data_IF_954206628494
#
_entry.id   IF_954206628494
#
_cell.length_a   1.000
_cell.length_b   1.000
_cell.length_c   1.000
_cell.angle_alpha   90.00
_cell.angle_beta   90.00
_cell.angle_gamma   90.00
#
_symmetry.space_group_name_H-M   'P 1'
#
loop_
_entity.id
_entity.type
_entity.pdbx_description
1 polymer ?
#
# COMPACT_ATOMS: atom_id res chain seq x y z
N UNK A 1 -16.09 10.84 -39.33
CA UNK A 1 -15.19 10.17 -38.51
C UNK A 1 -15.00 9.32 -37.84
N UNK A 2 -15.16 7.52 -38.01
CA UNK A 2 -15.34 6.56 -36.94
C UNK A 2 -14.42 7.00 -35.96
N UNK A 3 -14.92 6.83 -34.85
CA UNK A 3 -14.07 7.04 -33.37
C UNK A 3 -12.57 6.09 -33.55
N UNK A 4 -12.32 4.74 -34.11
CA UNK A 4 -11.05 4.46 -34.37
C UNK A 4 -9.74 5.28 -35.19
N UNK A 5 -10.40 5.95 -36.18
CA UNK A 5 -9.71 6.96 -37.09
C UNK A 5 -9.40 8.46 -36.15
N UNK A 6 -10.17 8.91 -35.00
CA UNK A 6 -9.90 9.91 -34.71
C UNK A 6 -9.16 9.39 -33.20
N UNK A 7 -8.90 8.33 -32.86
CA UNK A 7 -8.05 7.50 -31.72
C UNK A 7 -6.81 7.53 -32.95
N UNK A 8 -6.82 7.22 -34.08
CA UNK A 8 -5.39 7.24 -34.27
C UNK A 8 -4.70 8.61 -34.78
N UNK A 9 -5.45 9.06 -35.23
CA UNK A 9 -5.10 10.69 -35.63
C UNK A 9 -4.26 11.40 -34.10
N UNK A 10 -5.00 10.84 -32.76
CA UNK A 10 -4.74 11.84 -31.68
C UNK A 10 -3.44 10.82 -31.18
N UNK A 11 -3.09 10.04 -31.60
CA UNK A 11 -2.26 9.26 -31.32
C UNK A 11 -1.14 9.88 -32.18
N UNK A 12 -1.08 9.58 -33.90
CA UNK A 12 -0.49 10.39 -34.50
C UNK A 12 0.18 11.59 -33.83
N UNK A 13 -0.82 12.92 -33.81
CA UNK A 13 -0.03 14.00 -33.17
C UNK A 13 0.27 13.45 -31.92
N UNK A 14 0.54 12.81 -30.93
CA UNK A 14 1.22 12.19 -29.60
C UNK A 14 2.34 12.00 -30.32
N UNK A 15 2.64 11.48 -30.87
CA UNK A 15 3.72 10.85 -31.16
C UNK A 15 5.28 11.84 -31.94
N UNK A 16 4.13 13.20 -32.54
CA UNK A 16 5.10 13.78 -32.96
C UNK A 16 5.45 15.09 -32.19
N UNK A 17 4.77 15.51 -31.34
CA UNK A 17 4.53 16.33 -29.74
C UNK A 17 6.33 15.48 -29.20
N UNK A 18 5.63 13.74 -28.64
CA UNK A 18 6.82 13.72 -27.63
C UNK A 18 8.32 13.39 -28.62
N UNK A 19 8.07 13.34 -30.02
CA UNK A 19 9.65 13.08 -30.92
C UNK A 19 10.14 14.64 -30.69
N UNK A 20 9.04 15.60 -30.66
CA UNK A 20 10.10 17.17 -30.60
C UNK A 20 10.43 17.46 -29.04
N UNK A 21 10.34 16.37 -28.06
CA UNK A 21 10.95 16.49 -26.93
C UNK A 21 11.89 15.33 -26.15
N UNK A 22 12.35 14.64 -27.52
CA UNK A 22 13.68 13.63 -27.99
C UNK A 22 12.86 12.27 -27.80
N UNK A 23 11.68 11.96 -27.18
CA UNK A 23 10.97 10.61 -27.13
C UNK A 23 10.14 9.74 -28.21
N UNK A 24 11.24 8.79 -28.23
CA UNK A 24 10.52 7.86 -29.49
C UNK A 24 9.79 6.74 -28.06
N UNK A 25 8.17 7.19 -28.76
CA UNK A 25 7.00 6.58 -28.44
C UNK A 25 6.46 5.18 -28.35
N UNK A 26 7.31 4.42 -29.77
CA UNK A 26 7.34 3.12 -30.09
C UNK A 26 8.22 2.50 -29.16
N UNK A 27 9.31 2.69 -29.22
CA UNK A 27 10.38 2.11 -28.00
C UNK A 27 9.85 2.17 -26.62
N UNK A 28 9.50 3.69 -26.39
CA UNK A 28 8.71 3.78 -24.93
C UNK A 28 7.68 2.62 -24.66
N UNK A 29 6.24 2.73 -25.22
CA UNK A 29 5.61 1.59 -25.31
C UNK A 29 5.97 0.66 -25.06
N UNK A 30 6.81 -0.15 -26.13
CA UNK A 30 7.40 -1.49 -25.83
C UNK A 30 8.50 -1.49 -24.39
N UNK A 31 8.94 -0.83 -23.86
CA UNK A 31 9.71 -0.48 -22.25
C UNK A 31 8.58 -0.98 -21.59
N UNK A 32 7.60 -0.18 -21.90
CA UNK A 32 6.50 0.12 -20.48
C UNK A 32 5.72 -1.32 -20.80
N UNK A 33 5.68 -2.26 -21.91
CA UNK A 33 5.06 -3.52 -21.58
C UNK A 33 5.50 -4.44 -20.44
N UNK A 34 7.09 -4.33 -20.43
CA UNK A 34 7.93 -5.05 -19.03
C UNK A 34 7.74 -4.22 -17.82
N UNK A 35 6.84 -3.15 -17.78
CA UNK A 35 6.73 -1.94 -16.49
C UNK A 35 5.52 -2.43 -15.99
N UNK A 36 5.85 -3.39 -14.55
CA UNK A 36 4.40 -3.89 -13.72
C UNK A 36 4.32 -2.31 -12.52
N UNK A 37 2.95 -2.25 -12.78
CA UNK A 37 2.19 -1.35 -11.95
C UNK A 37 1.68 -2.04 -10.57
N UNK A 38 1.85 -1.37 -9.40
CA UNK A 38 1.65 -1.83 -8.25
C UNK A 38 0.46 -1.13 -7.52
N UNK A 39 -0.89 -1.82 -7.64
CA UNK A 39 -2.29 -1.16 -7.79
C UNK A 39 -2.33 -1.67 -6.70
N UNK A 40 -2.92 0.00 -5.76
CA UNK A 40 -3.67 0.11 -4.55
C UNK A 40 -4.79 -0.56 -4.44
N UNK A 41 -5.16 -1.19 -3.49
CA UNK A 41 -6.02 -2.09 -2.85
C UNK A 41 -7.20 -1.01 -2.06
N UNK A 42 -7.36 0.20 -1.71
CA UNK A 42 -7.66 0.74 -0.95
C UNK A 42 -9.18 1.11 -1.30
N UNK A 43 -8.98 2.04 -2.27
CA UNK A 43 -10.53 2.41 -2.88
C UNK A 43 -11.60 1.32 -3.28
N UNK A 44 -11.24 0.32 -3.57
CA UNK A 44 -13.05 -0.03 -3.70
C UNK A 44 -13.64 -0.31 -2.66
N UNK A 45 -12.76 -0.54 -1.57
CA UNK A 45 -13.85 -0.51 -0.37
C UNK A 45 -14.09 0.87 0.49
N UNK A 46 -13.37 1.64 0.15
CA UNK A 46 -13.22 2.95 1.03
C UNK A 46 -11.94 3.08 2.17
N UNK A 47 -11.19 2.30 2.09
CA UNK A 47 -10.05 1.92 3.00
C UNK A 47 -10.63 1.47 4.06
N UNK A 48 -12.02 0.46 4.73
CA UNK A 48 -12.52 0.02 5.96
C UNK A 48 -11.63 -0.78 6.08
N UNK A 49 -11.06 -1.87 5.34
CA UNK A 49 -10.68 -3.54 5.56
C UNK A 49 -11.78 -3.98 6.11
N UNK A 50 -10.87 -5.34 6.72
CA UNK A 50 -11.77 -6.84 6.68
C UNK A 50 -11.42 -7.02 8.24
N UNK A 51 -10.94 -6.20 9.08
CA UNK A 51 -10.25 -6.26 10.87
C UNK A 51 -11.92 -5.68 11.27
N UNK A 52 -11.72 -6.09 12.25
CA UNK A 52 -13.50 -6.76 13.28
C UNK A 52 -12.25 -5.52 14.36
N UNK A 53 -12.82 -3.84 13.67
CA UNK A 53 -12.51 -2.83 14.97
C UNK A 53 -13.63 -2.82 15.81
N UNK A 54 -12.63 -2.43 16.99
CA UNK A 54 -13.69 -1.38 17.93
C UNK A 54 -13.35 -0.25 17.58
N UNK A 55 -14.11 0.74 16.84
CA UNK A 55 -13.19 2.47 16.94
C UNK A 55 -13.69 3.13 15.54
N UNK A 56 -14.21 4.19 15.55
CA UNK A 56 -14.11 4.94 14.22
C UNK A 56 -12.83 5.00 13.53
N UNK A 57 -13.25 5.47 11.96
CA UNK A 57 -12.09 5.56 11.34
C UNK A 57 -11.51 6.74 11.57
N UNK A 58 -9.95 6.86 11.54
CA UNK A 58 -9.41 8.05 12.17
C UNK A 58 -7.92 8.14 11.09
N UNK A 59 -7.50 9.34 10.64
CA UNK A 59 -6.53 9.11 9.72
C UNK A 59 -6.91 8.68 8.42
N UNK A 60 -5.92 8.44 7.59
CA UNK A 60 -5.91 8.28 6.44
C UNK A 60 -6.49 8.91 5.73
N UNK A 61 -6.89 8.20 4.23
CA UNK A 61 -7.41 9.38 2.93
C UNK A 61 -8.41 8.78 3.14
N UNK A 62 -9.64 8.81 3.14
CA UNK A 62 -11.18 8.25 3.12
C UNK A 62 -11.33 9.36 1.65
N UNK A 63 -11.52 8.42 1.08
CA UNK A 63 -11.70 9.55 -0.81
C UNK A 63 -13.59 9.94 -1.11
N UNK A 64 -14.17 9.10 -0.53
CA UNK A 64 -15.38 9.26 -0.72
C UNK A 64 -16.58 8.88 0.36
N UNK A 65 -16.15 8.26 1.00
CA UNK A 65 -16.61 7.71 2.31
C UNK A 65 -17.92 6.83 2.08
N UNK A 66 -19.20 6.80 2.61
CA UNK A 66 -19.98 5.55 1.82
C UNK A 66 -20.60 5.29 0.72
N UNK A 67 -19.98 5.06 -0.67
CA UNK A 67 -20.53 5.07 -1.98
C UNK A 67 -21.12 3.54 -2.17
N UNK A 68 -22.30 3.92 -2.94
CA UNK A 68 -22.88 2.52 -3.59
C UNK A 68 -22.06 1.74 -4.90
N UNK A 69 -22.31 0.39 -4.18
CA UNK A 69 -20.88 -0.67 -4.79
C UNK A 69 -19.47 -1.02 -4.14
N UNK A 70 -19.44 -0.16 -3.00
CA UNK A 70 -17.98 -0.21 -2.36
C UNK A 70 -17.99 -1.91 -1.88
N UNK A 71 -17.00 -2.42 -2.08
CA UNK A 71 -16.62 -3.30 -1.58
C UNK A 71 -16.87 -3.66 -0.13
N UNK A 72 -17.69 -4.75 0.39
CA UNK A 72 -18.12 -5.35 1.90
C UNK A 72 -17.24 -6.66 2.42
N UNK A 73 -16.61 -7.00 1.35
CA UNK A 73 -15.56 -8.74 1.89
C UNK A 73 -14.63 -8.37 0.70
N UNK A 74 -14.09 -9.55 1.11
CA UNK A 74 -12.52 -9.95 0.23
C UNK A 74 -13.01 -10.47 -1.21
N UNK A 75 -14.09 -11.03 -1.24
CA UNK A 75 -14.39 -11.74 -2.47
C UNK A 75 -15.26 -10.57 -3.61
N UNK A 76 -15.90 -9.44 -3.13
CA UNK A 76 -16.30 -8.39 -3.87
C UNK A 76 -14.98 -7.27 -4.37
N UNK A 77 -14.01 -7.17 -3.02
CA UNK A 77 -12.43 -6.59 -3.58
C UNK A 77 -11.83 -7.29 -4.34
N UNK A 78 -11.59 -8.35 -4.48
CA UNK A 78 -11.39 -9.55 -5.66
C UNK A 78 -11.69 -9.54 -6.73
N UNK A 79 -13.18 -9.08 -7.19
CA UNK A 79 -13.68 -9.22 -8.22
C UNK A 79 -13.20 -7.80 -9.02
N UNK A 80 -13.21 -6.74 -7.94
CA UNK A 80 -13.26 -5.35 -8.31
C UNK A 80 -11.87 -5.14 -8.89
N UNK A 81 -10.95 -5.47 -8.17
CA UNK A 81 -8.99 -5.34 -8.62
C UNK A 81 -9.30 -5.98 -10.06
N UNK A 82 -9.72 -6.98 -10.08
CA UNK A 82 -9.67 -8.08 -11.48
C UNK A 82 -10.32 -6.88 -12.55
N UNK A 83 -11.57 -6.13 -12.32
CA UNK A 83 -12.32 -5.92 -13.18
C UNK A 83 -11.28 -4.31 -13.36
N UNK A 84 -11.15 -3.59 -12.66
CA UNK A 84 -9.99 -2.62 -12.67
C UNK A 84 -8.93 -2.61 -13.63
N UNK A 85 -8.06 -4.04 -13.20
CA UNK A 85 -6.69 -4.22 -13.83
C UNK A 85 -7.28 -4.77 -15.56
N UNK A 86 -8.43 -5.03 -15.82
CA UNK A 86 -9.04 -5.70 -17.37
C UNK A 86 -8.92 -4.11 -18.10
N UNK A 87 -8.83 -3.24 -17.14
CA UNK A 87 -9.01 -1.69 -18.33
C UNK A 87 -7.31 -0.90 -18.25
N UNK A 88 -6.56 -1.52 -17.60
CA UNK A 88 -5.03 -1.44 -17.77
C UNK A 88 -4.16 -1.99 -18.45
N UNK A 89 -3.79 -2.14 -19.31
CA UNK A 89 -2.79 -3.30 -20.31
C UNK A 89 -1.41 -3.14 -19.41
N UNK A 90 -0.71 -4.61 -19.71
CA UNK A 90 0.45 -5.16 -19.04
C UNK A 90 -0.04 -5.92 -17.90
N UNK A 91 1.02 -6.58 -17.41
CA UNK A 91 0.88 -7.09 -16.21
C UNK A 91 0.96 -6.47 -14.62
N UNK A 92 0.17 -6.15 -13.79
CA UNK A 92 0.08 -5.67 -12.50
C UNK A 92 0.36 -6.64 -11.54
N UNK A 93 0.30 -5.61 -10.08
CA UNK A 93 0.81 -5.71 -9.04
C UNK A 93 -0.19 -5.28 -7.72
N UNK A 94 -0.72 -6.02 -7.13
CA UNK A 94 -1.84 -5.33 -6.05
C UNK A 94 -0.83 -5.23 -4.98
N UNK A 95 -1.02 -4.07 -4.37
CA UNK A 95 -0.32 -3.37 -3.35
C UNK A 95 -1.44 -3.60 -2.10
N UNK A 96 -1.28 -4.63 -1.79
CA UNK A 96 -2.08 -5.31 -0.45
C UNK A 96 -2.07 -4.04 1.23
N UNK A 97 -2.91 -3.57 2.09
CA UNK A 97 -2.53 -3.22 3.00
C UNK A 97 -3.13 -4.75 3.75
N UNK A 98 -1.96 -4.22 4.92
CA UNK A 98 -2.55 -5.47 6.38
C UNK A 98 -4.10 -5.30 7.02
N UNK A 99 -4.58 -4.22 6.88
CA UNK A 99 -6.22 -4.46 7.43
C UNK A 99 -7.02 -5.54 6.28
N UNK A 100 -6.56 -5.91 5.12
CA UNK A 100 -7.34 -6.64 4.03
C UNK A 100 -6.66 -8.07 4.29
N UNK A 101 -6.53 -8.34 5.48
CA UNK A 101 -5.93 -9.87 5.99
C UNK A 101 -7.66 -10.87 5.87
N UNK A 102 -7.59 -11.85 5.52
CA UNK A 102 -8.40 -13.05 5.60
C UNK A 102 -8.82 -13.54 6.88
N UNK A 103 -9.14 -12.42 8.09
CA UNK A 103 -9.59 -13.30 9.58
C UNK A 103 -10.08 -14.04 9.61
N UNK A 104 -11.57 -14.47 8.60
CA UNK A 104 -12.16 -15.19 8.90
C UNK A 104 -13.34 -14.94 9.73
N UNK A 105 -13.44 -13.52 10.48
CA UNK A 105 -14.45 -13.19 11.23
C UNK A 105 -13.96 -13.07 12.59
N UNK A 106 -12.06 -13.42 12.47
CA UNK A 106 -11.66 -13.43 13.99
C UNK A 106 -11.34 -11.99 14.32
N UNK A 107 -10.74 -11.51 15.43
CA UNK A 107 -10.33 -10.42 16.39
C UNK A 107 -8.76 -10.73 16.55
N UNK A 108 -8.49 -10.03 15.08
CA UNK A 108 -6.81 -10.02 15.51
C UNK A 108 -6.25 -8.61 15.58
N UNK A 109 -5.71 -8.63 16.24
CA UNK A 109 -5.07 -6.63 16.72
C UNK A 109 -3.85 -6.82 15.92
N UNK A 110 -3.45 -5.89 15.49
CA UNK A 110 -2.31 -5.48 14.53
C UNK A 110 -0.78 -6.06 15.09
N UNK A 111 -0.73 -5.88 15.64
CA UNK A 111 0.50 -6.54 16.41
C UNK A 111 0.97 -8.08 16.76
N UNK A 112 -0.42 -8.68 16.25
CA UNK A 112 -0.35 -10.12 16.32
C UNK A 112 -1.01 -10.88 14.73
N UNK A 113 -1.21 -9.92 13.43
CA UNK A 113 -1.10 -10.17 12.54
C UNK A 113 0.33 -11.59 12.36
N UNK A 114 -0.04 -12.04 11.23
CA UNK A 114 0.93 -13.60 11.00
C UNK A 114 0.35 -13.87 9.58
N UNK A 115 1.20 -14.31 8.52
CA UNK A 115 1.53 -15.00 7.22
C UNK A 115 0.15 -16.14 6.80
N UNK A 116 -0.16 -16.40 7.68
CA UNK A 116 -1.67 -17.61 7.33
C UNK A 116 -2.44 -16.07 7.53
N UNK A 117 -2.98 -15.44 7.67
CA UNK A 117 -4.15 -14.33 7.51
C UNK A 117 -4.09 -13.78 5.74
N UNK A 118 -2.68 -13.99 5.34
CA UNK A 118 -2.59 -13.58 3.95
C UNK A 118 -2.55 -14.98 3.23
N UNK A 119 -2.78 -16.12 3.57
CA UNK A 119 -2.68 -17.34 2.39
C UNK A 119 -3.49 -17.43 1.37
N UNK A 120 -4.75 -16.78 1.29
CA UNK A 120 -5.42 -17.17 0.48
C UNK A 120 -5.45 -15.84 -0.18
N UNK A 121 -4.74 -14.80 0.17
CA UNK A 121 -4.24 -13.33 -1.09
C UNK A 121 -3.71 -13.92 -1.65
N UNK A 122 -2.53 -14.86 -1.05
CA UNK A 122 -1.32 -15.74 -2.08
C UNK A 122 -1.65 -17.01 -3.05
N UNK A 123 -2.58 -17.33 -2.59
CA UNK A 123 -3.47 -18.64 -3.46
C UNK A 123 -3.81 -17.38 -4.89
N UNK A 124 -5.00 -16.46 -4.11
CA UNK A 124 -5.55 -15.91 -5.40
C UNK A 124 -4.43 -14.90 -5.99
N UNK A 125 -3.52 -14.31 -6.10
CA UNK A 125 -2.43 -13.52 -6.47
C UNK A 125 -1.86 -14.66 -7.87
N UNK A 126 -1.47 -16.19 -7.22
CA UNK A 126 -1.23 -17.36 -8.37
C UNK A 126 -2.31 -17.56 -8.66
N UNK A 127 -3.09 -17.56 -8.88
CA UNK A 127 -4.28 -18.17 -9.37
C UNK A 127 -4.21 -16.87 -10.64
N UNK A 128 -4.44 -15.71 -10.18
CA UNK A 128 -5.29 -14.56 -11.21
C UNK A 128 -3.08 -14.33 -11.99
N UNK A 129 -1.63 -14.79 -11.44
CA UNK A 129 -0.99 -14.15 -12.13
C UNK A 129 -0.77 -12.31 -11.87
N UNK A 130 -1.23 -12.38 -10.82
CA UNK A 130 -1.37 -11.04 -9.72
C UNK A 130 0.09 -11.17 -8.52
N UNK A 131 1.24 -10.70 -8.79
CA UNK A 131 2.22 -11.05 -7.78
C UNK A 131 1.45 -9.59 -6.73
N UNK A 132 2.39 -9.63 -5.31
CA UNK A 132 1.69 -9.00 -4.32
C UNK A 132 2.77 -7.74 -3.89
N UNK A 133 2.44 -6.76 -3.34
CA UNK A 133 3.66 -5.53 -2.48
C UNK A 133 2.27 -5.55 -1.24
N UNK A 134 2.65 -4.55 -0.21
CA UNK A 134 2.18 -4.85 1.10
C UNK A 134 3.03 -3.87 1.63
N UNK A 135 1.87 -3.43 2.34
CA UNK A 135 1.92 -1.99 3.63
C UNK A 135 1.68 -2.51 4.52
N UNK A 136 2.59 -1.92 5.48
CA UNK A 136 1.84 -1.66 7.26
C UNK A 136 0.68 -0.77 7.11
N UNK A 137 0.13 -0.86 8.25
CA UNK A 137 -1.39 0.37 8.42
C UNK A 137 -1.54 0.77 9.84
N UNK A 138 -1.29 1.79 9.91
CA UNK A 138 -0.54 3.11 11.59
C UNK A 138 -1.71 3.82 11.59
N UNK A 139 -3.04 3.77 10.69
CA UNK A 139 -3.95 4.72 11.04
C UNK A 139 -5.78 3.90 11.39
N UNK A 140 -6.11 4.54 11.78
CA UNK A 140 -7.56 4.46 11.91
C UNK A 140 -7.61 2.57 13.08
N UNK A 141 -6.79 3.06 14.60
CA UNK A 141 -7.16 2.37 15.25
C UNK A 141 -7.04 2.82 16.86
N UNK A 142 -7.43 2.12 17.61
CA UNK A 142 -7.18 2.65 18.93
C UNK A 142 -5.77 3.49 19.46
N UNK A 143 -5.34 2.63 18.68
CA UNK A 143 -3.42 3.66 19.44
C UNK A 143 -2.90 4.35 18.14
N UNK A 144 -3.57 4.63 17.22
CA UNK A 144 -3.46 5.55 16.29
C UNK A 144 -3.72 7.11 16.62
N UNK A 145 -2.57 7.89 16.92
CA UNK A 145 -2.78 9.59 17.18
C UNK A 145 -2.21 9.97 15.93
N UNK A 146 -1.87 11.44 16.34
CA UNK A 146 -0.92 11.97 15.04
C UNK A 146 0.60 11.37 15.15
N UNK A 147 1.21 10.29 16.02
CA UNK A 147 2.09 9.53 15.80
C UNK A 147 1.78 8.00 16.75
N UNK A 148 2.95 7.52 15.72
CA UNK A 148 2.67 5.98 16.23
C UNK A 148 4.65 5.43 16.25
N UNK A 149 5.35 5.70 15.81
CA UNK A 149 6.41 5.08 15.70
C UNK A 149 7.45 6.35 16.49
N UNK A 150 7.22 6.83 16.09
CA UNK A 150 7.85 8.17 17.12
C UNK A 150 6.81 8.42 17.92
N UNK A 151 6.05 7.92 18.89
CA UNK A 151 4.90 8.21 20.18
C UNK A 151 6.12 8.57 21.10
N UNK A 152 5.92 9.56 21.87
CA UNK A 152 6.44 9.39 23.16
C UNK A 152 6.46 8.10 24.30
N UNK A 153 5.18 7.86 24.44
CA UNK A 153 4.61 6.59 24.57
C UNK A 153 5.69 5.42 24.54
N UNK A 154 6.34 4.25 24.97
CA UNK A 154 7.17 3.60 24.48
C UNK A 154 5.84 2.63 24.31
N UNK A 155 5.14 2.06 25.33
CA UNK A 155 4.31 1.36 24.64
C UNK A 155 3.41 1.09 23.20
N UNK A 156 2.72 2.57 23.34
CA UNK A 156 2.47 2.79 21.77
C UNK A 156 3.60 2.56 20.63
N UNK A 157 4.81 2.56 20.65
CA UNK A 157 5.78 3.01 20.13
C UNK A 157 6.30 1.27 19.71
N UNK A 158 5.95 0.31 20.87
CA UNK A 158 6.33 -1.26 20.76
C UNK A 158 5.24 -1.76 20.05
N UNK A 159 3.92 -1.14 20.29
CA UNK A 159 2.96 -1.71 19.78
C UNK A 159 3.04 -1.74 17.98
N UNK A 160 3.33 -0.31 17.42
CA UNK A 160 3.77 -0.24 15.76
C UNK A 160 4.73 -0.56 15.36
N UNK A 161 5.83 -1.14 16.34
CA UNK A 161 7.69 -1.91 15.74
C UNK A 161 7.47 -3.29 16.00
N UNK A 162 6.18 -3.84 16.85
CA UNK A 162 6.01 -5.25 16.54
C UNK A 162 5.21 -5.43 15.23
N UNK A 163 3.69 -4.51 15.12
CA UNK A 163 2.73 -4.50 13.79
C UNK A 163 3.99 -4.34 13.01
N UNK A 164 4.24 -3.49 12.67
CA UNK A 164 5.49 -3.78 11.03
C UNK A 164 6.85 -4.53 11.45
N UNK A 165 7.02 -5.22 12.27
CA UNK A 165 8.18 -6.62 12.40
C UNK A 165 7.28 -7.65 11.58
N UNK A 166 5.98 -7.57 11.67
CA UNK A 166 5.07 -8.99 11.74
C UNK A 166 4.47 -8.78 10.19
N UNK A 167 4.12 -7.25 9.78
CA UNK A 167 3.68 -7.18 8.39
C UNK A 167 5.39 -7.18 7.03
N UNK A 168 6.84 -7.02 7.82
CA UNK A 168 7.56 -7.27 6.64
C UNK A 168 7.67 -8.92 7.22
N UNK A 169 7.20 -9.90 8.11
CA UNK A 169 7.26 -11.51 7.65
C UNK A 169 6.34 -11.92 6.53
N UNK A 170 4.84 -11.01 7.00
CA UNK A 170 4.00 -11.18 5.34
C UNK A 170 4.56 -10.79 4.19
N UNK A 171 5.30 -10.21 4.48
CA UNK A 171 6.03 -9.62 3.13
C UNK A 171 6.73 -10.61 2.31
N UNK A 172 7.89 -11.31 3.51
CA UNK A 172 8.57 -11.79 2.93
C UNK A 172 7.80 -13.35 2.62
N UNK A 173 6.90 -14.00 3.48
CA UNK A 173 6.44 -15.50 2.53
C UNK A 173 5.65 -15.11 1.47
N UNK A 174 5.31 -13.48 1.29
CA UNK A 174 4.59 -13.21 -0.37
C UNK A 174 5.45 -13.44 -1.35
N UNK A 175 6.90 -12.46 -1.34
CA UNK A 175 7.61 -12.70 -1.79
C UNK A 175 8.37 -13.97 -2.11
N UNK A 176 8.24 -15.13 -1.20
CA UNK A 176 8.87 -16.61 -1.10
C UNK A 176 8.01 -17.04 -2.49
N UNK A 177 6.70 -17.00 -1.56
CA UNK A 177 5.52 -17.78 -2.49
C UNK A 177 5.51 -17.04 -4.05
N UNK A 178 5.33 -15.90 -4.19
CA UNK A 178 5.44 -15.71 -5.73
C UNK A 178 6.71 -15.95 -6.49
N UNK A 179 7.61 -15.74 -6.19
CA UNK A 179 9.04 -16.26 -6.81
C UNK A 179 9.77 -15.03 -7.07
N UNK A 180 9.20 -13.63 -6.47
CA UNK A 180 9.47 -12.15 -7.19
C UNK A 180 9.74 -11.40 -5.72
N UNK A 181 10.44 -10.38 -5.36
CA UNK A 181 10.63 -9.39 -4.31
C UNK A 181 9.26 -9.02 -4.08
N UNK A 182 8.59 -8.88 -3.07
CA UNK A 182 7.85 -8.44 -2.20
C UNK A 182 8.05 -6.89 -1.73
N UNK A 183 7.24 -5.92 -2.41
CA UNK A 183 7.93 -4.79 -1.74
C UNK A 183 7.51 -4.56 -0.46
N UNK A 184 7.71 -4.32 0.31
CA UNK A 184 6.70 -3.82 1.80
C UNK A 184 6.94 -2.28 2.16
N UNK A 185 6.02 -1.93 1.59
CA UNK A 185 5.80 -0.08 2.00
C UNK A 185 5.30 0.18 3.80
N UNK A 186 6.58 1.03 3.88
CA UNK A 186 6.27 1.73 6.08
C UNK A 186 6.02 2.63 5.42
N UNK A 187 4.38 3.48 5.34
CA UNK A 187 4.21 4.40 5.63
C UNK A 187 4.22 5.13 6.78
N UNK A 188 5.06 6.11 7.13
CA UNK A 188 5.35 6.66 8.39
C UNK A 188 4.12 7.81 8.13
N UNK A 189 3.06 7.76 9.11
CA UNK A 189 2.14 8.68 9.36
C UNK A 189 2.12 9.92 9.94
N UNK A 190 3.08 9.76 11.05
CA UNK A 190 4.21 10.26 12.21
C UNK A 190 4.22 11.75 11.53
N UNK A 191 3.19 12.92 12.38
CA UNK A 191 3.30 14.69 12.45
C UNK A 191 2.57 14.99 12.28
N UNK A 192 2.37 16.27 12.31
CA UNK A 192 1.36 17.64 12.75
C UNK A 192 1.44 18.76 11.54
N UNK A 193 0.14 19.21 11.35
CA UNK A 193 0.07 20.41 10.70
C UNK A 193 0.76 21.37 11.28
N UNK A 194 1.24 21.44 12.49
CA UNK A 194 1.96 22.56 13.20
C UNK A 194 3.98 22.50 13.52
N UNK A 195 4.55 23.55 13.42
CA UNK A 195 5.98 23.32 13.74
C UNK A 195 5.78 22.94 15.24
N UNK A 196 6.42 21.37 14.90
CA UNK A 196 6.80 20.56 16.56
C UNK A 196 7.94 21.04 16.91
N UNK A 197 7.38 21.09 18.43
CA UNK A 197 7.91 21.60 19.37
C UNK A 197 9.30 20.58 20.00
N UNK A 198 10.57 20.69 19.55
CA UNK A 198 11.69 19.52 19.91
C UNK A 198 11.88 18.56 19.09
N UNK A 199 11.48 18.97 17.91
CA UNK A 199 11.61 17.89 16.65
C UNK A 199 12.49 16.50 16.37
N UNK A 200 14.36 17.04 16.99
CA UNK A 200 14.76 16.61 16.86
C UNK A 200 14.78 15.29 17.88
N UNK A 201 13.80 15.05 19.09
CA UNK A 201 13.27 14.33 19.79
C UNK A 201 12.49 13.27 18.92
N UNK A 202 11.28 13.99 18.47
CA UNK A 202 10.54 12.75 17.65
C UNK A 202 11.05 11.99 16.44
N UNK A 203 12.24 12.87 15.98
CA UNK A 203 13.33 11.97 15.04
C UNK A 203 14.11 11.07 15.25
N UNK A 204 14.61 11.02 16.70
CA UNK A 204 15.59 10.08 17.61
C UNK A 204 14.66 8.80 18.12
N UNK A 205 13.07 9.24 18.06
CA UNK A 205 12.29 7.91 18.59
C UNK A 205 12.12 7.23 17.27
N UNK A 206 11.86 7.77 16.28
CA UNK A 206 11.48 7.15 14.75
C UNK A 206 12.78 6.72 13.85
N UNK A 207 13.61 7.53 14.41
CA UNK A 207 15.32 6.27 14.12
C UNK A 207 15.30 5.09 15.18
N UNK A 208 14.85 5.40 16.47
CA UNK A 208 15.25 4.24 16.90
C UNK A 208 14.21 3.17 16.65
N UNK A 209 12.66 3.56 16.29
CA UNK A 209 11.94 2.81 15.80
C UNK A 209 12.60 2.13 14.88
N UNK A 210 12.54 2.18 13.71
CA UNK A 210 13.40 1.88 12.46
C UNK A 210 14.17 1.02 12.52
N UNK A 211 15.74 1.17 13.37
CA UNK A 211 16.66 0.39 13.65
C UNK A 211 16.24 -0.92 14.50
N UNK A 212 15.43 -0.92 15.06
CA UNK A 212 14.89 -2.27 15.88
C UNK A 212 13.53 -2.83 14.59
N UNK A 213 12.86 -2.55 13.79
CA UNK A 213 12.40 -2.44 12.76
C UNK A 213 13.10 -3.64 11.40
N UNK A 214 14.10 -2.96 11.34
CA UNK A 214 14.94 -3.33 10.50
C UNK A 214 16.33 -4.28 10.63
N UNK A 215 16.34 -4.74 12.13
CA UNK A 215 17.46 -5.09 12.78
C UNK A 215 17.25 -6.90 12.33
N UNK A 216 16.19 -6.81 11.52
CA UNK A 216 16.03 -8.54 10.43
C UNK A 216 16.39 -8.07 9.02
N UNK A 217 17.25 -9.01 8.44
CA UNK A 217 17.69 -8.65 6.84
C UNK A 217 16.44 -10.32 6.42
N UNK A 218 15.82 -9.66 5.77
CA UNK A 218 14.75 -10.72 4.61
C UNK A 218 15.39 -11.09 3.42
N UNK A 219 15.25 -12.02 2.66
CA UNK A 219 15.73 -12.31 1.18
C UNK A 219 14.54 -12.14 -0.16
N UNK A 220 13.46 -12.18 0.39
CA UNK A 220 12.35 -12.25 -0.46
C UNK A 220 11.34 -10.76 -0.53
N UNK A 221 11.89 -10.31 -0.06
CA UNK A 221 11.00 -8.36 0.08
C UNK A 221 11.78 -7.54 0.49
N UNK A 222 11.72 -6.99 -0.52
CA UNK A 222 12.48 -5.42 0.15
C UNK A 222 11.66 -4.29 0.87
N UNK A 223 12.14 -3.43 1.70
CA UNK A 223 11.83 -2.09 2.48
C UNK A 223 11.88 -1.37 1.35
N UNK A 224 10.71 -0.20 2.01
CA UNK A 224 10.50 0.95 0.80
C UNK A 224 9.77 1.89 2.18
N UNK A 225 10.18 3.04 2.28
CA UNK A 225 9.13 3.70 3.17
C UNK A 225 8.96 4.82 2.23
N UNK A 226 7.56 5.41 2.94
CA UNK A 226 7.10 6.55 2.74
C UNK A 226 6.91 7.84 3.38
N UNK A 227 7.24 8.27 3.33
CA UNK A 227 6.94 9.94 4.63
C UNK A 227 5.80 10.29 4.48
N UNK A 228 4.86 10.93 5.28
CA UNK A 228 3.76 11.61 5.22
C UNK A 228 4.07 13.01 4.54
N UNK A 229 3.68 13.13 2.76
CA UNK A 229 3.16 14.38 2.52
C UNK A 229 1.80 14.83 1.90
N UNK A 230 1.40 15.43 2.92
CA UNK A 230 0.45 16.03 2.18
C UNK A 230 0.21 17.44 2.00
N UNK A 231 1.27 18.34 1.98
CA UNK A 231 1.43 19.62 2.19
C UNK A 231 1.17 20.46 3.12
N UNK A 232 0.85 20.09 4.27
CA UNK A 232 -0.55 20.90 4.85
C UNK A 232 0.16 21.16 6.55
N UNK A 233 1.30 21.01 6.50
CA UNK A 233 2.44 21.08 7.47
C UNK A 233 3.90 20.76 7.64
N UNK A 234 4.05 20.75 8.12
CA UNK A 234 5.85 20.54 8.82
C UNK A 234 5.91 19.04 9.21
N UNK A 235 5.97 18.20 8.37
CA UNK A 235 5.91 16.77 8.76
C UNK A 235 7.17 16.61 9.14
N UNK A 236 7.87 15.92 10.77
CA UNK A 236 9.00 15.64 11.02
C UNK A 236 9.75 14.67 10.33
#
# INVERSE_FOLDING_TARGET
>A
MKKEELIQKAYEIAVERYAAVGVDTEKVLKTMQDFHLSLHCWQADDVAGFEVQAGSLTGGIQATGNYPGKARNIDELRADILKAASYIPGTHRLNLHEIYGDFQGKVVDRDQVEPEHFKSWIEWGKEHNMKLDFNSTSFSHPKSGDLSLSNPDEGIRQFWIEHTKRCRAVAEEMGKAQGDPCIMNLWVHDGSKDITVNRMKYRALLKDSLDQIFATEYKNMKDCIESKVFGIGLES
#
